data_IF_118811031868
#
_entry.id   IF_118811031868
#
_cell.length_a   1.000
_cell.length_b   1.000
_cell.length_c   1.000
_cell.angle_alpha   90.00
_cell.angle_beta   90.00
_cell.angle_gamma   90.00
#
_symmetry.space_group_name_H-M   'P 1'
#
loop_
_entity.id
_entity.type
_entity.pdbx_description
1 polymer ?
#
# COMPACT_ATOMS: atom_id res chain seq x y z
N UNK A 1 -15.65 17.71 2.20
CA UNK A 1 -16.38 17.38 3.35
C UNK A 1 -16.14 18.75 4.17
N UNK A 2 -17.06 19.25 4.77
CA UNK A 2 -17.17 20.55 5.97
C UNK A 2 -16.41 20.22 7.53
N UNK A 3 -15.29 20.65 8.19
CA UNK A 3 -15.33 20.65 9.54
C UNK A 3 -16.06 21.29 10.35
N UNK A 4 -16.42 23.03 9.95
CA UNK A 4 -17.05 24.22 10.66
C UNK A 4 -18.08 23.34 11.54
N UNK A 5 -18.86 22.45 11.56
CA UNK A 5 -19.39 22.13 12.63
C UNK A 5 -19.22 21.09 13.78
N UNK A 6 -17.63 20.32 13.48
CA UNK A 6 -16.98 19.91 14.62
C UNK A 6 -16.50 20.88 14.98
N UNK A 7 -15.96 22.17 14.30
CA UNK A 7 -15.11 22.99 15.50
C UNK A 7 -15.92 23.70 15.79
N UNK A 8 -17.70 24.10 15.47
CA UNK A 8 -18.13 24.67 16.15
C UNK A 8 -18.45 23.77 17.59
N UNK A 9 -18.06 22.81 17.69
CA UNK A 9 -18.80 21.71 19.05
C UNK A 9 -20.05 21.04 18.51
N UNK A 10 -20.51 21.18 17.22
CA UNK A 10 -21.61 20.19 17.37
C UNK A 10 -21.67 18.89 16.92
N UNK A 11 -22.35 18.13 17.22
CA UNK A 11 -22.37 17.19 16.29
C UNK A 11 -21.84 16.92 14.80
N UNK A 12 -20.81 16.09 14.58
CA UNK A 12 -20.39 15.65 12.65
C UNK A 12 -19.93 14.36 12.74
N UNK A 13 -19.87 13.86 11.39
CA UNK A 13 -19.41 12.60 11.02
C UNK A 13 -18.96 12.86 9.87
N UNK A 14 -17.71 12.21 8.81
CA UNK A 14 -17.38 12.45 8.20
C UNK A 14 -18.57 10.99 7.29
N UNK A 15 -18.20 12.09 5.67
CA UNK A 15 -19.23 11.50 5.17
C UNK A 15 -18.29 10.75 3.88
N UNK A 16 -17.00 10.37 3.80
CA UNK A 16 -16.48 9.65 2.85
C UNK A 16 -15.17 8.66 3.64
N UNK A 17 -14.83 7.58 3.06
CA UNK A 17 -13.29 6.63 3.99
C UNK A 17 -11.92 7.77 3.60
N UNK A 18 -11.38 7.93 4.70
CA UNK A 18 -9.86 8.36 4.05
C UNK A 18 -9.38 7.18 3.39
N UNK A 19 -8.52 7.67 2.20
CA UNK A 19 -7.47 6.68 1.92
C UNK A 19 -6.50 6.82 1.53
N UNK A 20 -5.32 6.37 1.54
CA UNK A 20 -4.02 7.43 0.63
C UNK A 20 -2.82 6.31 0.63
N UNK A 21 -1.93 6.63 0.09
CA UNK A 21 -1.19 5.35 -0.73
C UNK A 21 0.51 6.27 -0.40
N UNK A 22 1.84 5.63 -0.37
CA UNK A 22 3.03 6.34 0.27
C UNK A 22 3.62 4.86 -0.39
N UNK A 23 5.37 4.70 -1.03
CA UNK A 23 5.74 4.28 -1.73
C UNK A 23 5.12 2.52 -1.95
N UNK A 24 3.95 2.48 -2.18
CA UNK A 24 3.05 1.41 -2.94
C UNK A 24 1.98 0.77 -1.58
N UNK A 25 3.04 1.45 -0.63
CA UNK A 25 1.82 0.90 0.23
C UNK A 25 0.56 1.64 0.40
N UNK A 26 -0.88 0.75 0.76
CA UNK A 26 -1.54 1.10 0.54
C UNK A 26 -2.47 1.14 1.86
N UNK A 27 -3.46 2.07 1.78
CA UNK A 27 -4.43 2.22 2.95
C UNK A 27 -5.59 2.93 3.04
N UNK A 28 -6.90 2.43 3.72
CA UNK A 28 -7.69 2.76 3.87
C UNK A 28 -8.96 3.07 5.03
N UNK A 29 -9.18 3.67 5.42
CA UNK A 29 -9.43 4.09 6.72
C UNK A 29 -11.28 3.86 6.96
N UNK A 30 -12.41 3.65 7.09
CA UNK A 30 -14.00 3.86 6.84
C UNK A 30 -14.42 5.52 7.65
N UNK A 31 -15.57 5.79 7.19
CA UNK A 31 -15.91 7.08 7.47
C UNK A 31 -16.66 6.94 9.21
N UNK A 32 -16.26 5.99 10.42
CA UNK A 32 -16.31 5.65 11.52
C UNK A 32 -15.18 5.94 12.33
N UNK A 33 -13.97 5.41 11.32
CA UNK A 33 -12.85 5.60 12.14
C UNK A 33 -12.22 4.58 13.01
N UNK A 34 -13.26 3.64 12.65
CA UNK A 34 -13.08 2.30 13.50
C UNK A 34 -12.15 1.30 13.04
N UNK A 35 -12.51 1.12 11.31
CA UNK A 35 -11.60 0.04 11.09
C UNK A 35 -10.55 0.61 10.08
N UNK A 36 -9.58 0.21 9.90
CA UNK A 36 -8.08 0.35 9.10
C UNK A 36 -7.62 -0.71 8.61
N UNK A 37 -7.62 -0.66 6.70
CA UNK A 37 -7.14 -1.49 5.98
C UNK A 37 -6.01 -1.29 5.89
N UNK A 38 -4.72 -1.87 5.87
CA UNK A 38 -3.64 -1.74 5.32
C UNK A 38 -2.57 -2.73 4.39
N UNK A 39 -2.11 -2.28 2.74
CA UNK A 39 -1.32 -3.33 2.44
C UNK A 39 -0.11 -2.50 2.22
N UNK A 40 0.72 -3.89 3.17
CA UNK A 40 2.33 -3.63 3.05
C UNK A 40 3.26 -3.92 2.01
N UNK A 41 3.73 -3.23 1.15
CA UNK A 41 3.95 -3.53 0.08
C UNK A 41 5.34 -3.96 -0.16
N UNK A 42 6.60 -3.47 1.05
CA UNK A 42 7.39 -4.40 1.17
C UNK A 42 7.39 -5.95 1.42
N UNK A 43 5.97 -6.39 2.46
CA UNK A 43 5.83 -7.62 2.94
C UNK A 43 4.95 -8.33 1.96
N UNK A 44 4.11 -7.41 0.72
CA UNK A 44 3.25 -8.29 -0.02
C UNK A 44 2.00 -8.89 1.03
N UNK A 45 1.37 -8.17 2.34
CA UNK A 45 0.82 -8.42 3.64
C UNK A 45 -0.27 -7.85 3.32
N UNK A 46 -1.94 -7.96 3.70
CA UNK A 46 -2.47 -7.51 3.97
C UNK A 46 -2.90 -7.44 5.82
N UNK A 47 -3.36 -6.28 6.16
CA UNK A 47 -3.47 -6.38 7.99
C UNK A 47 -4.99 -5.26 7.96
N UNK A 48 -5.87 -6.11 8.45
CA UNK A 48 -6.53 -5.03 9.17
C UNK A 48 -6.66 -5.15 10.58
N UNK A 49 -7.25 -3.68 11.47
CA UNK A 49 -7.07 -3.18 12.73
C UNK A 49 -8.59 -2.76 13.03
N UNK A 50 -8.87 -2.87 14.01
CA UNK A 50 -9.78 -2.00 14.83
C UNK A 50 -8.99 -1.04 15.85
N UNK A 51 -9.23 0.27 15.38
CA UNK A 51 -9.10 1.15 15.81
C UNK A 51 -9.47 1.79 17.13
N UNK A 52 -10.74 1.37 17.07
CA UNK A 52 -11.57 1.66 18.31
C UNK A 52 -11.12 0.21 19.96
N UNK A 53 -10.72 -0.72 19.41
CA UNK A 53 -10.31 -1.75 20.59
C UNK A 53 -8.56 -1.17 20.25
N UNK A 54 -8.01 -0.60 19.55
CA UNK A 54 -6.52 -0.88 19.51
C UNK A 54 -6.01 -0.10 18.84
N UNK A 55 -5.90 1.34 19.20
CA UNK A 55 -5.38 2.45 18.36
C UNK A 55 -3.89 2.49 18.34
N UNK A 56 -2.86 1.48 18.91
CA UNK A 56 -1.53 1.43 18.12
C UNK A 56 -1.48 0.07 16.86
N UNK A 57 -2.65 -0.37 16.73
CA UNK A 57 -2.36 -1.57 15.34
C UNK A 57 -1.63 -2.56 15.47
N UNK A 58 -1.15 -2.93 16.57
CA UNK A 58 -0.58 -4.21 17.29
C UNK A 58 -1.28 -5.58 16.93
N UNK A 59 -2.70 -5.58 16.62
CA UNK A 59 -3.35 -6.88 16.37
C UNK A 59 -3.81 -6.77 14.88
N UNK A 60 -3.41 -7.78 14.13
CA UNK A 60 -3.69 -8.17 12.48
C UNK A 60 -4.92 -9.10 13.44
N UNK A 61 -6.44 -8.33 12.32
CA UNK A 61 -7.83 -9.06 12.86
C UNK A 61 -8.16 -9.43 11.36
N UNK A 62 -7.62 -9.39 10.44
CA UNK A 62 -8.17 -9.71 9.19
C UNK A 62 -8.88 -11.17 9.27
N UNK A 63 -8.56 -12.12 9.44
CA UNK A 63 -9.07 -13.56 9.57
C UNK A 63 -10.18 -12.82 10.06
N UNK A 64 -10.80 -12.77 11.03
CA UNK A 64 -11.61 -12.49 11.39
C UNK A 64 -13.05 -11.99 11.31
N UNK A 65 -12.51 -10.83 10.34
CA UNK A 65 -13.20 -9.65 9.64
C UNK A 65 -12.79 -9.54 7.95
N UNK A 66 -13.26 -10.90 7.45
CA UNK A 66 -12.24 -10.85 5.66
C UNK A 66 -13.07 -9.64 4.96
N UNK A 67 -14.75 -9.53 5.29
CA UNK A 67 -15.87 -8.81 4.55
C UNK A 67 -15.35 -7.36 4.60
N UNK A 68 -14.79 -7.04 6.04
CA UNK A 68 -14.40 -5.37 6.39
C UNK A 68 -13.16 -5.28 5.70
N UNK A 69 -12.42 -6.27 5.34
CA UNK A 69 -11.24 -5.62 4.81
C UNK A 69 -11.61 -5.42 3.22
N UNK A 70 -12.18 -6.46 2.74
CA UNK A 70 -12.83 -6.62 1.46
C UNK A 70 -13.42 -4.89 1.02
N UNK A 71 -14.27 -5.21 1.65
CA UNK A 71 -14.98 -3.03 1.67
C UNK A 71 -14.37 -2.30 1.72
N UNK A 72 -12.81 -2.43 2.81
CA UNK A 72 -12.13 -1.26 2.59
C UNK A 72 -11.15 -0.63 1.51
N UNK A 73 -10.26 -2.21 1.21
CA UNK A 73 -10.16 -2.33 -0.15
C UNK A 73 -10.33 -2.04 -1.26
N UNK A 74 -11.98 -2.29 -1.59
CA UNK A 74 -12.60 -1.85 -2.55
C UNK A 74 -12.87 -0.20 -2.83
N UNK A 75 -13.01 0.38 -1.24
CA UNK A 75 -13.22 1.73 -1.21
C UNK A 75 -11.07 2.22 -1.75
N UNK A 76 -10.34 1.85 -1.11
CA UNK A 76 -9.07 2.24 -1.77
C UNK A 76 -8.75 2.05 -3.53
N UNK A 77 -9.88 1.15 -3.76
CA UNK A 77 -9.54 1.15 -5.37
C UNK A 77 -9.96 2.29 -5.83
N UNK A 78 -11.26 2.32 -5.76
CA UNK A 78 -12.55 3.37 -5.90
C UNK A 78 -11.52 4.50 -5.89
N UNK A 79 -11.03 5.17 -4.78
CA UNK A 79 -10.57 6.46 -4.41
C UNK A 79 -8.91 6.37 -5.45
N UNK A 80 -8.12 5.24 -5.36
CA UNK A 80 -7.20 5.51 -6.56
C UNK A 80 -7.18 5.55 -7.73
N UNK A 81 -8.22 5.08 -8.48
CA UNK A 81 -9.35 5.34 -9.93
C UNK A 81 -9.29 6.60 -9.78
N UNK A 82 -10.13 7.35 -9.17
CA UNK A 82 -10.25 8.44 -9.08
C UNK A 82 -9.29 9.79 -9.14
N UNK A 83 -8.44 9.52 -8.39
CA UNK A 83 -6.92 10.22 -8.39
C UNK A 83 -5.86 10.03 -8.99
N UNK A 84 -6.23 9.03 -9.37
CA UNK A 84 -5.39 8.59 -11.02
C UNK A 84 -3.60 8.72 -10.11
N UNK A 85 -3.70 7.63 -9.02
CA UNK A 85 -3.17 6.91 -8.09
C UNK A 85 -2.20 6.01 -9.16
N UNK A 86 -0.98 6.14 -9.78
CA UNK A 86 -0.17 5.28 -10.69
C UNK A 86 0.64 3.75 -9.94
N UNK A 87 0.66 2.49 -10.60
CA UNK A 87 1.36 1.77 -9.86
C UNK A 87 2.80 2.29 -9.25
N UNK A 88 3.09 2.00 -8.69
CA UNK A 88 4.39 2.24 -8.04
C UNK A 88 5.48 2.13 -9.06
N UNK A 89 5.79 1.13 -9.87
CA UNK A 89 6.41 0.04 -10.53
C UNK A 89 5.96 1.49 -11.82
N UNK A 90 5.37 2.11 -12.38
CA UNK A 90 5.56 2.99 -13.06
C UNK A 90 6.12 4.46 -12.89
N UNK A 91 6.49 4.69 -11.46
CA UNK A 91 7.15 5.87 -11.09
C UNK A 91 8.13 5.74 -10.64
N UNK A 92 8.89 4.85 -10.48
CA UNK A 92 10.18 4.46 -10.12
C UNK A 92 10.99 3.80 -11.26
N UNK A 93 11.46 5.19 -11.82
CA UNK A 93 12.54 4.97 -13.10
C UNK A 93 14.13 4.41 -12.61
N UNK A 94 14.29 4.57 -11.54
CA UNK A 94 15.33 4.35 -11.20
C UNK A 94 15.98 2.95 -10.73
N UNK A 95 14.93 1.62 -10.55
CA UNK A 95 15.43 0.41 -10.48
C UNK A 95 15.59 -0.42 -11.72
N UNK A 96 15.78 0.69 -13.15
CA UNK A 96 16.18 0.23 -14.63
C UNK A 96 17.38 0.48 -14.82
N UNK A 97 18.36 0.96 -13.92
CA UNK A 97 19.43 1.49 -14.25
C UNK A 97 20.88 0.56 -13.84
N UNK A 98 20.29 -0.19 -13.31
CA UNK A 98 21.44 -1.28 -12.55
C UNK A 98 21.04 -2.73 -13.15
N UNK A 99 20.53 -3.04 -13.82
CA UNK A 99 20.50 -4.16 -15.06
C UNK A 99 21.62 -4.11 -15.44
N UNK A 100 22.85 -4.30 -14.85
CA UNK A 100 24.24 -4.21 -15.38
C UNK A 100 23.97 -5.46 -16.45
N UNK A 101 24.41 -5.72 -17.53
CA UNK A 101 24.28 -6.58 -18.80
C UNK A 101 24.97 -7.73 -18.04
N UNK A 102 24.25 -8.76 -17.48
CA UNK A 102 25.09 -10.08 -17.56
C UNK A 102 25.95 -10.45 -19.13
N UNK A 103 26.87 -10.04 -19.24
CA UNK A 103 27.61 -9.92 -20.31
C UNK A 103 28.20 -11.95 -19.85
N UNK A 104 27.39 -12.62 -20.65
CA UNK A 104 27.49 -14.20 -20.39
C UNK A 104 29.34 -14.09 -20.98
N UNK A 105 29.82 -14.70 -19.70
CA UNK A 105 31.52 -15.03 -20.13
C UNK A 105 31.76 -16.29 -21.24
N UNK A 106 31.98 -15.13 -21.89
CA UNK A 106 32.46 -16.29 -22.98
C UNK A 106 34.07 -16.75 -22.55
N UNK A 107 33.82 -18.10 -22.58
CA UNK A 107 35.24 -18.60 -22.15
C UNK A 107 36.31 -18.45 -22.81
N UNK A 108 37.52 -17.55 -22.59
CA UNK A 108 38.63 -18.04 -23.22
C UNK A 108 39.36 -19.26 -23.79
N UNK A 109 40.02 -19.87 -24.53
CA UNK A 109 40.49 -20.90 -24.72
C UNK A 109 42.25 -20.80 -23.73
N UNK A 110 42.08 -22.16 -23.62
CA UNK A 110 43.49 -22.20 -22.79
C UNK A 110 44.40 -22.27 -23.77
N UNK A 111 45.58 -21.36 -23.92
CA UNK A 111 46.92 -21.56 -24.74
C UNK A 111 47.13 -22.76 -25.12
N UNK A 112 47.68 -23.14 -26.32
CA UNK A 112 48.41 -24.66 -26.13
C UNK A 112 49.69 -24.31 -26.08
N UNK A 113 50.48 -25.09 -25.41
CA UNK A 113 51.61 -25.02 -25.53
C UNK A 113 52.30 -25.89 -26.35
N UNK A 114 53.33 -25.18 -27.15
CA UNK A 114 54.16 -25.82 -27.77
C UNK A 114 55.59 -26.49 -27.52
N UNK A 115 55.81 -27.59 -27.95
CA UNK A 115 57.04 -28.60 -26.83
C UNK A 115 58.56 -27.98 -27.27
#
# INVERSE_FOLDING_TARGET
EDFLPALLGKSWQRDKPLCWELYGNKAAIDETGRWKWLYAAREKQEYLFDLHADGTENHNVITRHPEIAQRLKQCYERWAKENLVLPIEQVRPHQLIHRRRSIASKSRPKPLRAK
#
